data_IF_448054752551
#
_entry.id   IF_448054752551
#
_cell.length_a   1.000
_cell.length_b   1.000
_cell.length_c   1.000
_cell.angle_alpha   90.00
_cell.angle_beta   90.00
_cell.angle_gamma   90.00
#
_symmetry.space_group_name_H-M   'P 1'
#
loop_
_entity.id
_entity.type
_entity.pdbx_description
1 polymer ?
#
# COMPACT_ATOMS: atom_id res chain seq x y z
N UNK A 1 12.78 -4.24 -8.88
CA UNK A 1 13.32 -3.32 -7.58
C UNK A 1 12.71 -1.76 -8.44
N UNK A 2 12.31 -0.77 -8.01
CA UNK A 2 12.12 0.24 -8.02
C UNK A 2 13.08 1.36 -7.23
N UNK A 3 13.78 2.13 -8.17
CA UNK A 3 14.94 3.24 -7.28
C UNK A 3 14.43 4.74 -7.86
N UNK A 4 14.32 5.13 -6.86
CA UNK A 4 14.64 6.83 -6.84
C UNK A 4 15.05 7.64 -5.58
N UNK A 5 15.65 8.69 -6.88
CA UNK A 5 16.60 9.26 -5.90
C UNK A 5 16.30 10.71 -5.71
N UNK A 6 15.49 11.62 -4.62
CA UNK A 6 14.56 12.34 -4.02
C UNK A 6 15.46 13.83 -3.54
N UNK A 7 16.09 14.82 -4.20
CA UNK A 7 16.66 15.84 -3.94
C UNK A 7 16.25 15.95 -2.32
N UNK A 8 16.74 15.89 -1.40
CA UNK A 8 16.87 16.66 -0.22
C UNK A 8 15.99 15.72 1.00
N UNK A 9 15.56 14.50 0.45
CA UNK A 9 14.85 13.59 1.39
C UNK A 9 15.23 12.42 1.26
N UNK A 10 16.39 11.93 0.43
CA UNK A 10 17.21 10.31 -0.09
C UNK A 10 17.13 9.67 -1.25
N UNK A 11 17.40 8.66 -0.95
CA UNK A 11 17.49 7.36 -1.74
C UNK A 11 16.49 6.63 -1.52
N UNK A 12 15.04 5.92 -1.99
CA UNK A 12 14.87 5.50 -1.71
C UNK A 12 14.83 4.19 -2.61
N UNK A 13 15.09 2.93 -2.33
CA UNK A 13 15.29 1.53 -2.83
C UNK A 13 14.22 0.36 -2.42
N UNK A 14 13.17 0.85 -3.36
CA UNK A 14 11.51 0.10 -3.15
C UNK A 14 11.91 -1.33 -3.85
N UNK A 15 11.67 -2.61 -2.35
CA UNK A 15 11.43 -3.63 -3.26
C UNK A 15 10.20 -4.20 -2.63
N UNK A 16 9.13 -4.15 -2.41
CA UNK A 16 7.95 -4.60 -1.56
C UNK A 16 6.92 -3.27 -1.68
N UNK A 17 5.37 -3.48 -2.13
CA UNK A 17 4.23 -2.81 -1.72
C UNK A 17 3.70 -3.54 -1.03
N UNK A 18 2.87 -2.63 0.03
CA UNK A 18 1.66 -3.49 0.82
C UNK A 18 0.81 -2.41 1.44
N UNK A 19 -0.62 -3.24 0.47
CA UNK A 19 -1.56 -2.96 0.65
C UNK A 19 -3.00 -3.01 1.73
N UNK A 20 -3.03 -2.49 2.54
CA UNK A 20 -4.81 -2.39 3.09
C UNK A 20 -5.93 -3.15 1.43
N UNK A 21 -6.63 -3.54 2.11
CA UNK A 21 -8.01 -4.08 0.86
C UNK A 21 -8.96 -3.09 1.10
N UNK A 22 -9.65 -2.97 1.90
CA UNK A 22 -11.17 -2.45 1.81
C UNK A 22 -11.01 -1.13 2.49
N UNK A 23 -10.90 -0.33 1.53
CA UNK A 23 -11.23 1.38 1.63
C UNK A 23 -9.73 1.87 0.64
N UNK A 24 -8.99 0.93 0.72
CA UNK A 24 -7.67 1.41 -0.53
C UNK A 24 -7.66 0.71 -1.40
N UNK A 25 -7.47 -0.30 -2.38
CA UNK A 25 -7.57 -1.55 -3.39
C UNK A 25 -9.10 -1.99 -3.68
N UNK A 26 -10.14 -2.27 -2.82
CA UNK A 26 -11.29 -2.71 -3.09
C UNK A 26 -12.37 -1.40 -2.10
N UNK A 27 -13.47 -1.53 -2.28
CA UNK A 27 -14.66 -0.30 -1.98
C UNK A 27 -15.74 -1.98 -1.78
N UNK A 28 -15.95 -1.91 -0.21
CA UNK A 28 -17.05 -2.47 0.29
C UNK A 28 -16.76 -4.30 0.06
N UNK A 29 -15.44 -4.87 -0.21
CA UNK A 29 -15.13 -5.80 -0.45
C UNK A 29 -14.73 -6.11 -2.15
N UNK A 30 -15.36 -5.05 -2.93
CA UNK A 30 -15.13 -5.24 -4.27
C UNK A 30 -14.52 -4.41 -4.95
N UNK A 31 -13.20 -4.63 -5.87
CA UNK A 31 -12.04 -4.43 -6.28
C UNK A 31 -12.45 -3.28 -7.07
N UNK A 32 -11.96 -1.96 -6.66
CA UNK A 32 -11.83 -0.81 -7.54
C UNK A 32 -11.90 -0.77 -8.98
N UNK A 33 -12.56 -0.19 -9.84
CA UNK A 33 -12.41 -0.73 -11.31
C UNK A 33 -10.97 -0.08 -11.86
N UNK A 34 -10.02 -0.47 -12.72
CA UNK A 34 -8.81 -0.65 -12.64
C UNK A 34 -7.31 -0.37 -12.13
N UNK A 35 -7.83 -0.99 -10.77
CA UNK A 35 -6.65 -1.52 -10.00
C UNK A 35 -6.47 -2.98 -10.53
N UNK A 36 -6.74 -3.89 -10.85
CA UNK A 36 -6.34 -4.90 -11.42
C UNK A 36 -5.19 -4.92 -12.26
N UNK A 37 -5.58 -4.15 -13.15
CA UNK A 37 -4.45 -4.45 -14.03
C UNK A 37 -3.60 -3.11 -14.17
N UNK A 38 -3.49 -2.18 -12.93
CA UNK A 38 -2.16 -1.58 -12.46
C UNK A 38 -1.41 -2.24 -11.35
N UNK A 39 -2.61 -3.18 -10.56
CA UNK A 39 -1.35 -3.72 -10.16
C UNK A 39 -0.65 -5.05 -10.71
N UNK A 40 -1.41 -5.90 -11.91
CA UNK A 40 -0.44 -6.82 -12.63
C UNK A 40 0.44 -5.66 -13.11
N UNK A 41 0.33 -5.10 -14.00
CA UNK A 41 1.51 -3.57 -14.43
C UNK A 41 2.37 -3.60 -13.11
N UNK A 42 2.21 -3.23 -11.81
CA UNK A 42 3.15 -2.84 -10.94
C UNK A 42 3.93 -4.07 -10.61
N UNK A 43 3.12 -5.38 -10.13
CA UNK A 43 3.90 -6.78 -9.95
C UNK A 43 5.10 -7.44 -10.99
N UNK A 44 5.12 -6.52 -11.58
CA UNK A 44 6.79 -6.71 -13.12
C UNK A 44 7.79 -6.10 -12.19
N UNK A 45 7.29 -4.96 -11.28
CA UNK A 45 8.77 -3.78 -11.13
C UNK A 45 8.76 -4.84 -9.58
N UNK A 46 7.73 -4.59 -8.85
CA UNK A 46 7.97 -4.51 -6.83
C UNK A 46 7.30 -5.69 -6.68
N UNK A 47 7.06 -6.48 -5.70
CA UNK A 47 6.61 -7.59 -5.12
C UNK A 47 5.14 -6.87 -4.43
N UNK A 48 4.00 -7.35 -5.00
CA UNK A 48 2.99 -7.14 -4.41
C UNK A 48 2.28 -7.79 -3.28
N UNK A 49 1.74 -7.01 -1.97
CA UNK A 49 1.50 -8.13 -0.80
C UNK A 49 0.02 -7.00 -0.80
N UNK A 50 -1.21 -8.07 -0.75
CA UNK A 50 -2.50 -7.71 0.29
C UNK A 50 -2.71 -8.33 1.35
N UNK A 51 -2.83 -7.12 2.28
CA UNK A 51 -2.76 -7.08 3.77
C UNK A 51 -4.72 -7.87 4.05
N UNK A 52 -5.35 -8.15 4.21
CA UNK A 52 -6.88 -8.01 4.79
C UNK A 52 -7.23 -9.18 5.64
N UNK A 53 -8.51 -9.11 6.63
CA UNK A 53 -9.29 -9.56 6.94
C UNK A 53 -9.94 -10.87 6.33
N UNK A 54 -9.95 -10.81 5.01
CA UNK A 54 -11.10 -11.73 3.92
C UNK A 54 -11.92 -12.24 5.29
N UNK A 55 -12.87 -11.61 4.90
CA UNK A 55 -14.29 -11.79 5.93
C UNK A 55 -15.00 -12.74 5.22
N UNK A 56 -15.22 -12.70 3.80
CA UNK A 56 -15.78 -13.40 2.81
C UNK A 56 -15.17 -14.71 2.14
N UNK A 57 -13.71 -14.71 2.18
CA UNK A 57 -13.19 -15.55 2.00
C UNK A 57 -12.76 -15.78 0.17
N UNK A 58 -12.93 -14.30 0.08
CA UNK A 58 -12.93 -14.45 -2.06
C UNK A 58 -11.90 -13.58 -2.46
N UNK A 59 -11.13 -13.00 -1.44
CA UNK A 59 -9.83 -11.89 -1.89
C UNK A 59 -8.92 -12.87 -2.40
N UNK A 60 -8.15 -13.98 -2.38
CA UNK A 60 -7.82 -15.00 -2.61
C UNK A 60 -7.70 -15.16 -3.73
N UNK A 61 -9.14 -15.84 -4.72
CA UNK A 61 -9.39 -15.68 -6.13
C UNK A 61 -9.55 -14.46 -6.44
N UNK A 62 -9.05 -13.34 -5.86
CA UNK A 62 -9.64 -12.46 -6.93
C UNK A 62 -8.27 -11.96 -7.77
N UNK A 63 -6.91 -12.57 -6.54
CA UNK A 63 -5.48 -12.23 -6.99
C UNK A 63 -4.93 -13.83 -7.58
N UNK A 64 -5.64 -14.56 -7.55
CA UNK A 64 -4.99 -15.87 -8.00
C UNK A 64 -4.74 -16.09 -9.55
N UNK A 65 -3.35 -16.72 -9.81
CA UNK A 65 -2.39 -16.28 -10.78
C UNK A 65 -1.90 -14.95 -11.29
N UNK A 66 -1.88 -14.42 -10.26
CA UNK A 66 -1.15 -13.15 -10.38
C UNK A 66 -0.09 -13.32 -9.24
N UNK A 67 1.35 -12.55 -9.84
CA UNK A 67 2.39 -12.11 -8.98
C UNK A 67 2.30 -10.95 -7.77
N UNK A 68 1.29 -11.40 -7.15
CA UNK A 68 0.35 -10.69 -6.04
C UNK A 68 0.25 -11.68 -5.16
N UNK A 69 0.82 -11.29 -3.68
CA UNK A 69 0.60 -12.19 -2.52
C UNK A 69 -0.35 -11.64 -1.73
N UNK A 70 -1.72 -12.42 -1.23
CA UNK A 70 -2.91 -11.93 -0.24
C UNK A 70 -2.19 -12.70 1.00
N UNK A 71 -2.24 -11.98 1.87
CA UNK A 71 -2.05 -12.46 3.29
C UNK A 71 -3.31 -12.09 3.98
N UNK A 72 -3.65 -13.34 4.59
CA UNK A 72 -4.99 -13.27 5.68
C UNK A 72 -4.68 -12.94 7.20
N UNK A 73 -4.67 -11.90 7.79
CA UNK A 73 -4.68 -11.38 9.00
C UNK A 73 -5.63 -11.98 9.79
N UNK A 74 -4.76 -12.71 10.90
CA UNK A 74 -5.19 -14.42 11.80
C UNK A 74 -5.58 -13.52 12.94
N UNK A 75 -5.25 -12.40 13.51
CA UNK A 75 -5.66 -11.92 15.34
C UNK A 75 -6.82 -11.01 14.59
N UNK A 76 -7.18 -10.30 16.13
CA UNK A 76 -8.10 -9.26 16.16
C UNK A 76 -7.13 -8.26 16.40
N UNK A 77 -6.18 -8.08 16.01
CA UNK A 77 -5.01 -6.94 16.14
C UNK A 77 -4.49 -6.79 15.29
N UNK A 78 -5.18 -6.61 13.97
CA UNK A 78 -4.66 -6.29 12.97
C UNK A 78 -3.67 -5.13 12.51
N UNK A 79 -3.47 -4.23 13.86
CA UNK A 79 -2.91 -2.96 13.55
C UNK A 79 -1.34 -3.38 13.88
N UNK A 80 -1.18 -4.46 14.89
CA UNK A 80 0.39 -4.89 15.01
C UNK A 80 1.00 -6.01 14.09
N UNK A 81 -0.22 -6.91 13.58
CA UNK A 81 0.08 -8.15 12.23
C UNK A 81 0.55 -7.25 11.61
N UNK A 82 0.44 -5.82 11.15
CA UNK A 82 0.22 -5.86 9.33
C UNK A 82 1.69 -5.02 9.69
N UNK A 83 1.89 -4.20 11.12
CA UNK A 83 3.60 -3.97 11.02
C UNK A 83 4.30 -5.09 11.29
N UNK A 84 4.19 -5.61 12.07
CA UNK A 84 5.08 -7.35 12.09
C UNK A 84 5.52 -7.96 10.68
N UNK A 85 4.38 -7.84 9.88
CA UNK A 85 4.65 -8.13 8.41
C UNK A 85 5.02 -7.09 7.39
N UNK A 86 5.12 -5.73 7.48
CA UNK A 86 5.69 -4.94 7.22
C UNK A 86 7.64 -5.19 7.70
N UNK A 87 8.09 -5.43 9.04
CA UNK A 87 8.52 -5.84 9.66
C UNK A 87 9.72 -6.59 9.12
N UNK A 88 9.03 -8.06 8.72
CA UNK A 88 9.26 -9.36 7.92
C UNK A 88 9.87 -8.87 6.47
N UNK A 89 9.42 -8.06 5.92
CA UNK A 89 10.11 -7.61 4.42
C UNK A 89 10.67 -6.70 4.15
N UNK A 90 11.44 -6.01 5.61
CA UNK A 90 12.23 -4.77 5.84
C UNK A 90 11.44 -3.31 5.60
N UNK A 91 11.29 -2.93 6.86
CA UNK A 91 10.98 -1.61 6.79
C UNK A 91 11.38 -0.37 5.76
N UNK A 92 12.39 0.00 5.36
CA UNK A 92 13.51 0.14 4.74
C UNK A 92 13.92 0.07 3.29
N UNK A 93 12.79 -0.65 2.76
CA UNK A 93 12.71 -1.33 1.31
C UNK A 93 11.32 -1.07 1.39
N UNK A 94 10.07 -0.95 2.06
CA UNK A 94 8.29 -1.42 1.50
C UNK A 94 7.98 -0.17 1.57
N UNK A 95 7.39 0.30 0.81
CA UNK A 95 6.21 0.98 0.91
C UNK A 95 4.79 0.20 1.31
N UNK A 96 4.46 0.75 2.20
CA UNK A 96 2.75 0.76 2.61
C UNK A 96 1.73 1.63 2.41
N UNK A 97 0.38 1.07 1.99
CA UNK A 97 -0.38 2.20 1.26
C UNK A 97 -1.86 1.48 2.53
N UNK A 98 -2.47 2.75 2.87
CA UNK A 98 -3.87 2.15 3.68
C UNK A 98 -4.33 3.28 4.00
N UNK A 99 -5.62 3.04 4.90
CA UNK A 99 -6.55 4.14 5.06
C UNK A 99 -7.08 4.19 6.73
N UNK A 100 -6.78 3.18 6.69
CA UNK A 100 -7.46 2.44 7.88
C UNK A 100 -6.90 2.79 9.17
N UNK A 101 -7.76 2.61 10.75
CA UNK A 101 -6.44 3.22 11.68
C UNK A 101 -5.77 2.00 11.95
N UNK A 102 -6.11 0.72 11.69
CA UNK A 102 -5.05 -0.58 11.83
C UNK A 102 -4.04 -0.63 10.39
N UNK A 103 -4.17 0.32 10.12
CA UNK A 103 -2.77 0.95 8.91
C UNK A 103 -1.65 1.61 9.34
N UNK A 104 -1.99 2.16 10.43
CA UNK A 104 -1.53 3.71 11.22
C UNK A 104 0.06 3.60 11.13
N UNK A 105 -0.01 2.33 11.96
CA UNK A 105 1.60 2.00 12.53
C UNK A 105 2.38 1.37 11.05
N UNK A 106 2.09 0.67 10.59
CA UNK A 106 2.40 -0.16 8.99
C UNK A 106 3.34 1.26 8.25
N UNK A 107 2.12 2.33 7.90
CA UNK A 107 2.33 3.79 7.22
C UNK A 107 3.30 4.46 7.96
N UNK A 108 3.33 4.77 9.50
CA UNK A 108 4.78 5.44 9.75
C UNK A 108 5.87 4.37 10.09
N UNK A 109 6.33 3.40 10.11
CA UNK A 109 7.20 2.58 9.68
C UNK A 109 7.68 2.78 8.50
N UNK A 110 6.70 2.48 7.36
CA UNK A 110 7.24 1.88 5.77
C UNK A 110 8.28 3.39 5.20
N UNK A 111 9.35 2.55 4.51
CA UNK A 111 10.29 3.63 4.06
C UNK A 111 9.41 4.97 3.49
N UNK A 112 8.14 4.73 3.08
CA UNK A 112 7.56 5.74 2.75
C UNK A 112 5.79 4.98 3.33
N UNK A 113 5.19 5.65 3.69
CA UNK A 113 3.54 5.85 3.89
C UNK A 113 2.67 6.30 2.87
N UNK A 114 1.89 5.62 2.57
CA UNK A 114 1.02 6.46 1.54
C UNK A 114 -0.77 6.39 2.03
N UNK A 115 -1.38 7.24 2.46
CA UNK A 115 -2.29 7.50 2.63
C UNK A 115 -3.47 7.66 1.48
N UNK A 116 -4.51 7.01 1.22
CA UNK A 116 -5.37 6.71 0.62
C UNK A 116 -6.62 7.71 1.15
N UNK A 117 -7.92 8.54 0.78
CA UNK A 117 -8.74 8.81 1.09
C UNK A 117 -9.93 8.27 0.82
N UNK A 118 -10.09 7.80 -0.61
CA UNK A 118 -11.00 6.55 -0.64
C UNK A 118 -12.62 7.16 -0.79
N UNK A 119 -13.59 6.33 -1.31
CA UNK A 119 -15.19 6.09 -0.98
C UNK A 119 -15.71 5.88 0.64
N UNK A 120 -14.43 5.25 1.14
CA UNK A 120 -14.50 4.97 2.93
C UNK A 120 -14.35 5.28 3.96
N UNK A 121 -13.51 7.01 3.14
CA UNK A 121 -12.62 8.25 3.98
C UNK A 121 -11.43 8.00 4.87
N UNK A 122 -10.74 8.70 5.29
CA UNK A 122 -9.48 7.73 5.73
C UNK A 122 -9.76 8.27 7.23
N UNK A 123 -8.67 7.31 7.88
CA UNK A 123 -8.68 7.40 9.60
C UNK A 123 -7.86 8.82 9.75
N UNK A 124 -8.21 9.34 11.31
CA UNK A 124 -7.43 10.74 11.05
C UNK A 124 -5.94 10.07 11.82
N UNK A 125 -5.84 9.01 12.49
CA UNK A 125 -4.57 8.01 12.70
C UNK A 125 -3.83 7.75 11.53
N UNK A 126 -4.23 7.10 10.44
CA UNK A 126 -3.66 7.29 9.16
C UNK A 126 -3.31 8.17 8.66
N UNK A 127 -3.62 9.37 8.60
CA UNK A 127 -4.05 10.94 7.61
C UNK A 127 -2.46 11.28 8.47
N UNK A 128 -2.32 11.52 9.70
CA UNK A 128 -1.05 11.40 10.72
C UNK A 128 0.42 11.00 10.47
N UNK A 129 0.29 9.53 10.14
CA UNK A 129 1.36 8.79 10.20
C UNK A 129 1.70 8.18 8.93
N UNK A 130 1.18 8.84 7.63
CA UNK A 130 1.89 8.96 6.06
C UNK A 130 2.22 10.15 5.86
N UNK A 131 3.37 9.39 5.20
CA UNK A 131 4.50 10.74 4.24
C UNK A 131 3.46 11.51 3.31
N UNK A 132 2.78 10.63 2.58
CA UNK A 132 1.90 11.23 1.63
C UNK A 132 0.41 10.44 1.34
N UNK A 133 -0.63 11.69 1.05
CA UNK A 133 -1.95 11.71 0.50
C UNK A 133 -2.31 11.73 -0.45
N UNK A 134 -2.87 10.92 -0.94
CA UNK A 134 -3.64 10.92 -2.48
C UNK A 134 -5.42 10.25 -2.11
N UNK A 135 -6.22 11.00 -2.91
CA UNK A 135 -8.07 11.04 -3.12
C UNK A 135 -8.20 9.57 -3.04
N UNK A 136 -7.45 9.08 -4.21
CA UNK A 136 -7.61 7.77 -5.02
C UNK A 136 -6.40 6.88 -5.47
N UNK A 137 -6.72 5.48 -5.12
CA UNK A 137 -5.64 4.78 -4.73
C UNK A 137 -5.11 4.07 -6.67
N UNK A 138 -5.90 4.64 -7.59
CA UNK A 138 -5.34 4.78 -9.10
C UNK A 138 -4.10 5.76 -9.27
N UNK A 139 -4.40 6.77 -8.81
CA UNK A 139 -3.10 7.90 -8.71
C UNK A 139 -1.95 7.51 -7.42
N UNK A 140 -2.31 6.64 -6.78
CA UNK A 140 -1.05 6.00 -5.96
C UNK A 140 -0.67 5.31 -7.32
N UNK A 141 -1.01 3.97 -7.40
CA UNK A 141 -0.51 3.33 -8.68
C UNK A 141 0.23 3.59 -9.81
N UNK A 142 -0.39 4.92 -10.66
CA UNK A 142 0.42 4.99 -11.74
C UNK A 142 1.37 6.51 -11.45
N UNK A 143 1.49 6.86 -10.03
CA UNK A 143 2.78 7.25 -9.36
C UNK A 143 3.50 6.54 -9.42
N UNK A 144 3.39 5.27 -8.58
CA UNK A 144 4.76 4.27 -8.49
C UNK A 144 4.43 3.53 -9.68
N UNK A 145 3.88 3.58 -11.32
CA UNK A 145 4.52 3.22 -12.14
C UNK A 145 5.26 4.71 -12.81
N UNK A 146 4.68 5.79 -12.81
CA UNK A 146 5.69 6.86 -12.96
C UNK A 146 6.68 7.64 -12.03
N UNK A 147 7.52 7.02 -11.19
CA UNK A 147 8.36 7.50 -9.99
C UNK A 147 8.76 8.64 -9.93
N UNK A 148 8.65 9.70 -10.82
CA UNK A 148 9.17 10.74 -11.18
C UNK A 148 8.05 11.89 -10.30
N UNK A 149 6.96 11.54 -10.54
CA UNK A 149 5.80 11.86 -9.21
C UNK A 149 6.24 12.12 -8.22
N UNK A 150 7.17 11.36 -7.43
CA UNK A 150 7.46 11.19 -5.94
C UNK A 150 8.32 12.06 -5.72
N UNK A 151 9.19 12.17 -6.67
CA UNK A 151 10.15 13.70 -6.67
C UNK A 151 9.54 14.76 -6.72
N UNK A 152 8.71 15.14 -7.51
CA UNK A 152 8.02 16.26 -7.69
C UNK A 152 7.10 16.61 -6.53
N UNK A 153 6.91 15.75 -5.54
CA UNK A 153 5.89 15.71 -4.56
C UNK A 153 7.18 15.88 -2.85
N UNK A 154 7.88 14.91 -3.10
CA UNK A 154 8.88 14.74 -1.52
C UNK A 154 10.22 15.60 -2.17
N UNK A 155 10.89 16.51 -3.05
CA UNK A 155 11.72 17.55 -3.06
C UNK A 155 11.21 18.50 -2.21
N UNK A 156 12.33 18.78 -1.05
CA UNK A 156 12.40 20.30 -0.66
C UNK A 156 13.04 21.24 -1.72
#
# INVERSE_FOLDING_TARGET
MLEVDIPSYGKLVIKNVVFDYNGTVAKDGELIEGVLERLKKLSHTVKIYILTADTYGTVKKAFEGMRIDVHILESEHGTEEKLEFLQKLGTDRTIAVGNGNNDSLMLKRAILGIAVIGAEGLARRALMDADLLFIDILDVLDTLENPKRLVATLRE
#
